data_IF_575546914744
#
_entry.id   IF_575546914744
#
_cell.length_a   1.000
_cell.length_b   1.000
_cell.length_c   1.000
_cell.angle_alpha   90.00
_cell.angle_beta   90.00
_cell.angle_gamma   90.00
#
_symmetry.space_group_name_H-M   'P 1'
#
loop_
_entity.id
_entity.type
_entity.pdbx_description
1 polymer ?
#
# COMPACT_ATOMS: atom_id res chain seq x y z
N UNK A 1 1.25 9.57 -30.57
CA UNK A 1 0.81 8.27 -29.42
C UNK A 1 -0.26 8.52 -28.48
N UNK A 2 -1.04 8.11 -28.70
CA UNK A 2 -1.73 8.50 -27.58
C UNK A 2 -1.95 6.87 -27.00
N UNK A 3 -1.83 7.08 -25.54
CA UNK A 3 -1.56 6.31 -24.58
C UNK A 3 -2.71 5.91 -23.53
N UNK A 4 -3.06 4.85 -23.40
CA UNK A 4 -4.73 5.21 -22.56
C UNK A 4 -4.54 3.82 -21.27
N UNK A 5 -3.06 3.70 -21.37
CA UNK A 5 -2.82 1.98 -20.51
C UNK A 5 -2.16 2.88 -18.76
N UNK A 6 -2.50 4.06 -18.93
CA UNK A 6 -1.29 4.56 -17.19
C UNK A 6 -2.10 3.62 -15.99
N UNK A 7 -3.07 3.09 -16.38
CA UNK A 7 -3.47 1.96 -14.45
C UNK A 7 -2.43 0.79 -14.82
N UNK A 8 -1.85 0.70 -16.02
CA UNK A 8 -1.20 -0.81 -15.63
C UNK A 8 0.31 0.00 -15.56
N UNK A 9 0.90 0.38 -16.22
CA UNK A 9 2.11 1.92 -15.69
C UNK A 9 2.07 2.85 -16.67
N UNK A 10 2.57 4.29 -16.13
CA UNK A 10 2.91 5.24 -16.32
C UNK A 10 3.92 5.37 -17.75
N UNK A 11 3.55 5.56 -19.13
CA UNK A 11 5.14 4.94 -19.68
C UNK A 11 5.46 6.48 -19.88
N UNK A 12 5.36 7.84 -19.83
CA UNK A 12 5.93 8.81 -19.60
C UNK A 12 6.73 9.45 -18.20
N UNK A 13 7.79 9.19 -17.68
CA UNK A 13 8.51 9.65 -16.77
C UNK A 13 8.88 11.08 -17.05
N UNK A 14 9.12 11.39 -16.00
CA UNK A 14 10.13 12.74 -15.91
C UNK A 14 10.97 12.82 -15.62
N UNK A 15 11.88 13.54 -16.82
CA UNK A 15 13.06 13.20 -17.11
C UNK A 15 14.23 13.32 -16.28
N UNK A 16 14.56 13.67 -15.32
CA UNK A 16 14.70 13.92 -14.00
C UNK A 16 14.91 12.36 -12.99
N UNK A 17 13.84 11.66 -12.98
CA UNK A 17 13.75 9.87 -13.21
C UNK A 17 15.16 9.26 -13.76
N UNK A 18 15.18 9.54 -14.94
CA UNK A 18 16.52 8.98 -15.92
C UNK A 18 17.51 9.04 -15.36
N UNK A 19 17.84 10.73 -14.94
CA UNK A 19 19.11 11.21 -14.34
C UNK A 19 19.15 10.86 -13.32
N UNK A 20 18.51 10.66 -12.45
CA UNK A 20 18.57 10.49 -10.96
C UNK A 20 19.04 8.53 -10.89
N UNK A 21 18.56 7.79 -11.48
CA UNK A 21 18.70 6.52 -12.20
C UNK A 21 20.08 6.35 -12.01
N UNK A 22 20.82 7.13 -13.12
CA UNK A 22 22.06 7.18 -13.70
C UNK A 22 23.31 7.43 -12.44
N UNK A 23 22.29 8.82 -12.05
CA UNK A 23 23.52 9.51 -11.01
C UNK A 23 23.84 8.07 -10.08
N UNK A 24 22.38 7.64 -9.12
CA UNK A 24 22.65 6.22 -8.49
C UNK A 24 23.58 4.94 -8.61
N UNK A 25 23.79 4.87 -10.17
CA UNK A 25 24.10 3.98 -10.98
C UNK A 25 25.51 4.01 -10.80
N UNK A 26 25.94 5.52 -11.04
CA UNK A 26 27.74 5.86 -10.96
C UNK A 26 28.35 6.13 -9.90
N UNK A 27 27.44 6.62 -8.71
CA UNK A 27 27.92 7.39 -7.45
C UNK A 27 27.78 6.57 -5.99
N UNK A 28 26.61 5.56 -6.22
CA UNK A 28 25.70 4.91 -5.53
C UNK A 28 26.67 3.62 -4.73
N UNK A 29 27.13 3.61 -3.66
CA UNK A 29 27.67 2.61 -3.24
C UNK A 29 26.80 1.51 -2.44
N UNK A 30 26.49 0.69 -1.42
CA UNK A 30 25.83 0.18 -0.72
C UNK A 30 25.29 1.21 0.61
N UNK A 31 24.02 1.09 0.61
CA UNK A 31 23.14 2.04 1.37
C UNK A 31 23.90 1.72 3.15
N UNK A 32 23.94 0.05 3.18
CA UNK A 32 23.83 -0.01 4.76
C UNK A 32 25.29 -0.05 5.52
N UNK A 33 26.29 -0.19 4.39
CA UNK A 33 27.41 -1.09 5.11
C UNK A 33 28.75 0.30 4.51
N UNK A 34 29.28 1.17 5.69
CA UNK A 34 30.59 1.56 5.29
C UNK A 34 30.15 3.04 5.53
N UNK A 35 31.24 4.15 5.36
CA UNK A 35 31.37 5.53 5.63
C UNK A 35 32.33 6.60 4.92
N UNK A 36 32.23 5.57 3.51
CA UNK A 36 32.70 6.52 2.78
C UNK A 36 31.54 6.57 1.70
N UNK A 37 32.10 8.31 1.08
CA UNK A 37 31.07 8.72 0.53
C UNK A 37 30.33 7.80 -0.52
N UNK A 38 30.74 6.87 -1.32
CA UNK A 38 29.36 6.37 -2.08
C UNK A 38 28.57 5.39 -1.42
N UNK A 39 28.70 5.30 -0.24
CA UNK A 39 27.38 4.36 0.58
C UNK A 39 26.99 5.90 1.74
N UNK A 40 27.31 6.76 1.57
CA UNK A 40 26.25 8.19 2.36
C UNK A 40 26.24 8.59 1.37
N UNK A 41 26.12 8.92 0.12
CA UNK A 41 25.33 8.89 -1.52
C UNK A 41 24.02 8.29 -1.10
N UNK A 42 24.66 6.72 -1.43
CA UNK A 42 23.40 5.82 -1.75
C UNK A 42 21.74 6.08 -0.77
N UNK A 43 22.89 5.91 0.98
CA UNK A 43 21.92 6.06 1.98
C UNK A 43 21.13 7.72 2.05
N UNK A 44 21.67 9.13 1.56
CA UNK A 44 21.03 10.04 1.57
C UNK A 44 19.69 10.10 0.47
N UNK A 45 20.05 9.13 -0.60
CA UNK A 45 18.93 8.60 -1.81
C UNK A 45 18.11 8.02 -0.70
N UNK A 46 18.69 6.74 -0.56
CA UNK A 46 17.23 6.39 0.12
C UNK A 46 16.25 7.11 1.16
N UNK A 47 17.19 7.60 2.18
CA UNK A 47 16.58 8.25 3.10
C UNK A 47 15.63 9.64 3.18
N UNK A 48 16.73 10.12 2.18
CA UNK A 48 15.62 11.42 1.33
C UNK A 48 14.10 11.10 0.41
N UNK A 49 13.93 9.78 -0.28
CA UNK A 49 12.75 9.45 -0.91
C UNK A 49 11.59 8.72 0.46
N UNK A 50 12.39 8.19 1.61
CA UNK A 50 11.50 8.25 2.56
C UNK A 50 11.18 9.20 3.12
N UNK A 51 11.58 10.54 2.90
CA UNK A 51 11.18 11.87 4.11
C UNK A 51 9.91 11.94 2.99
N UNK A 52 10.93 12.24 1.52
CA UNK A 52 9.38 12.84 0.20
C UNK A 52 7.98 11.78 0.67
N UNK A 53 7.90 10.88 0.51
CA UNK A 53 6.92 9.74 0.89
C UNK A 53 6.25 10.04 2.24
N UNK A 54 6.71 10.16 3.30
CA UNK A 54 6.01 10.38 4.57
C UNK A 54 5.50 11.89 4.38
N UNK A 55 6.41 12.98 3.54
CA UNK A 55 5.52 14.01 3.07
C UNK A 55 4.19 14.20 2.89
N UNK A 56 4.71 13.23 1.31
CA UNK A 56 3.38 13.00 0.65
C UNK A 56 1.94 12.48 1.14
N UNK A 57 2.34 11.35 2.04
CA UNK A 57 1.47 10.34 2.79
C UNK A 57 0.91 11.17 4.15
N UNK A 58 1.47 12.30 4.63
CA UNK A 58 1.30 12.90 5.88
C UNK A 58 1.41 12.00 7.05
N UNK A 59 2.49 10.92 6.65
CA UNK A 59 3.14 10.25 7.99
C UNK A 59 4.15 10.49 9.05
N UNK A 60 3.61 9.90 9.97
CA UNK A 60 4.48 10.29 11.05
C UNK A 60 6.15 10.78 11.14
N UNK A 61 6.78 10.02 10.16
CA UNK A 61 8.59 9.78 10.20
C UNK A 61 8.82 9.19 8.93
N UNK A 62 9.50 9.85 8.24
CA UNK A 62 10.16 8.66 7.64
C UNK A 62 10.65 7.11 7.69
N UNK A 63 10.63 7.15 8.66
CA UNK A 63 11.25 5.12 9.55
C UNK A 63 9.71 4.73 9.66
N UNK A 64 8.72 5.40 9.26
CA UNK A 64 7.32 4.81 8.52
C UNK A 64 7.08 3.68 7.03
N UNK A 65 8.10 4.40 6.29
CA UNK A 65 8.12 4.11 5.14
C UNK A 65 9.08 2.87 4.87
N UNK A 66 8.36 1.91 4.22
CA UNK A 66 9.80 0.57 4.12
C UNK A 66 9.69 0.41 2.56
N UNK A 67 10.86 0.24 2.10
CA UNK A 67 10.61 -0.24 0.27
C UNK A 67 10.33 -1.18 0.22
N UNK A 68 9.93 -1.68 -1.10
CA UNK A 68 9.63 -2.95 -2.01
C UNK A 68 10.09 -2.90 -3.00
N UNK A 69 10.06 -4.19 -4.10
CA UNK A 69 9.77 -4.08 -5.60
C UNK A 69 9.12 -3.48 -6.12
N UNK A 70 7.89 -4.06 -5.30
CA UNK A 70 6.50 -3.79 -6.55
C UNK A 70 5.54 -3.75 -4.88
N UNK A 71 3.51 -3.17 -5.08
CA UNK A 71 2.85 -3.00 -4.12
C UNK A 71 2.03 -4.59 -3.63
N UNK A 72 2.91 -5.45 -4.54
CA UNK A 72 2.19 -6.71 -4.74
C UNK A 72 3.28 -7.67 -2.80
N UNK A 73 4.55 -7.29 -3.66
CA UNK A 73 5.44 -7.48 -2.07
C UNK A 73 4.98 -6.75 -1.20
N UNK A 74 4.72 -5.75 -1.23
CA UNK A 74 4.27 -4.99 -0.30
C UNK A 74 2.99 -5.88 0.73
N UNK A 75 1.62 -5.80 -0.28
CA UNK A 75 0.48 -6.37 0.13
C UNK A 75 0.76 -7.77 0.74
N UNK A 76 1.23 -8.89 0.20
CA UNK A 76 2.07 -10.20 0.81
C UNK A 76 2.79 -9.88 1.96
N UNK A 77 3.68 -8.48 2.09
CA UNK A 77 4.43 -8.95 3.73
C UNK A 77 3.71 -8.02 4.45
N UNK A 78 2.88 -7.44 4.18
CA UNK A 78 1.78 -6.91 5.12
C UNK A 78 0.82 -7.81 5.60
N UNK A 79 -0.15 -8.39 4.75
CA UNK A 79 -1.07 -9.88 4.96
C UNK A 79 -0.74 -10.73 5.79
N UNK A 80 0.36 -11.43 5.29
CA UNK A 80 1.01 -12.72 6.09
C UNK A 80 1.64 -12.18 7.36
N UNK A 81 1.79 -10.76 7.54
CA UNK A 81 2.82 -10.32 8.59
C UNK A 81 1.93 -10.21 9.63
N UNK A 82 0.21 -9.71 9.12
CA UNK A 82 -0.90 -9.83 10.18
C UNK A 82 -1.62 -10.42 10.32
N UNK A 83 -1.81 -11.34 9.49
CA UNK A 83 -3.31 -12.15 9.44
C UNK A 83 -2.48 -13.19 10.89
N UNK A 84 -3.57 -14.51 11.07
CA UNK A 84 -2.96 -15.33 11.70
C UNK A 84 -4.10 -16.60 11.59
N UNK A 85 -3.89 -18.06 11.53
CA UNK A 85 -4.99 -19.00 11.37
C UNK A 85 -6.23 -18.47 12.67
N UNK A 86 -7.36 -18.29 12.25
CA UNK A 86 -8.39 -18.24 12.95
C UNK A 86 -9.20 -16.75 12.90
N UNK A 87 -8.36 -15.55 12.47
CA UNK A 87 -8.31 -14.39 12.19
C UNK A 87 -9.49 -14.59 10.90
N UNK A 88 -10.49 -13.29 11.41
CA UNK A 88 -11.18 -12.89 10.02
C UNK A 88 -10.88 -11.52 9.65
N UNK A 89 -10.72 -11.29 7.85
CA UNK A 89 -10.25 -10.57 7.57
C UNK A 89 -11.92 -10.05 6.84
N UNK A 90 -12.36 -8.83 6.54
CA UNK A 90 -12.92 -7.83 6.04
C UNK A 90 -12.26 -7.20 4.44
N UNK A 91 -12.55 -7.73 3.02
CA UNK A 91 -12.80 -7.58 1.95
C UNK A 91 -13.37 -6.93 1.55
N UNK A 92 -12.89 -6.40 -0.25
CA UNK A 92 -14.33 -6.41 -0.88
C UNK A 92 -14.37 -7.28 -2.31
N UNK A 93 -15.07 -7.44 -2.98
CA UNK A 93 -14.82 -7.74 -5.04
C UNK A 93 -13.82 -6.96 -5.41
N UNK A 94 -13.40 -5.39 -5.38
CA UNK A 94 -12.72 -4.91 -6.06
C UNK A 94 -11.37 -4.74 -6.11
N UNK A 95 -11.37 -6.22 -5.25
CA UNK A 95 -9.63 -6.08 -5.16
C UNK A 95 -8.82 -6.41 -6.25
N UNK A 96 -7.58 -6.21 -6.13
CA UNK A 96 -6.45 -7.10 -7.37
C UNK A 96 -5.86 -7.73 -6.63
N UNK A 97 -5.86 -8.47 -7.99
CA UNK A 97 -5.13 -10.24 -7.68
C UNK A 97 -4.00 -10.19 -6.15
N UNK A 98 -3.13 -8.73 -6.02
CA UNK A 98 -2.31 -8.66 -5.06
C UNK A 98 -2.60 -8.99 -3.72
N UNK A 99 -4.02 -9.03 -3.31
CA UNK A 99 -4.41 -8.81 -2.12
C UNK A 99 -5.61 -10.08 -2.30
N UNK A 100 -5.83 -10.64 -2.99
CA UNK A 100 -6.83 -11.89 -3.69
C UNK A 100 -5.87 -13.04 -3.68
N UNK A 101 -4.98 -13.17 -3.73
CA UNK A 101 -4.28 -14.23 -4.05
C UNK A 101 -3.28 -14.55 -1.87
N UNK A 102 -2.47 -13.82 -2.20
CA UNK A 102 -2.46 -14.27 0.21
C UNK A 102 -3.74 -13.79 0.70
N UNK A 103 -4.74 -13.77 0.15
CA UNK A 103 -5.95 -13.78 1.42
C UNK A 103 -6.29 -15.21 0.85
N UNK A 104 -6.59 -15.60 0.07
CA UNK A 104 -6.88 -17.02 -0.63
C UNK A 104 -5.94 -17.80 -0.03
N UNK A 105 -4.62 -17.51 -0.03
CA UNK A 105 -3.61 -18.47 0.85
C UNK A 105 -4.07 -18.76 2.44
N UNK A 106 -3.97 -17.72 2.65
CA UNK A 106 -4.17 -17.13 4.13
C UNK A 106 -5.60 -17.77 4.73
N UNK A 107 -6.71 -17.94 3.86
CA UNK A 107 -7.67 -18.67 4.03
C UNK A 107 -7.42 -19.83 4.04
N UNK A 108 -6.35 -21.08 3.26
CA UNK A 108 -5.96 -22.20 3.54
C UNK A 108 -5.51 -22.89 4.39
N UNK A 109 -4.95 -21.62 5.00
CA UNK A 109 -4.31 -21.58 6.20
C UNK A 109 -4.86 -21.30 7.55
N UNK A 110 -6.24 -21.43 7.45
CA UNK A 110 -7.46 -21.33 8.34
C UNK A 110 -7.82 -20.00 8.90
N UNK A 111 -7.36 -19.09 8.34
CA UNK A 111 -7.89 -17.36 8.18
C UNK A 111 -9.26 -17.40 7.62
N UNK A 112 -10.28 -16.87 8.07
CA UNK A 112 -11.67 -16.75 7.44
C UNK A 112 -11.39 -15.23 6.27
N UNK A 113 -12.05 -15.28 5.17
CA UNK A 113 -12.60 -13.66 4.64
C UNK A 113 -13.49 -13.83 4.32
N UNK A 114 -14.21 -12.21 4.51
CA UNK A 114 -15.23 -11.93 4.39
C UNK A 114 -15.36 -11.33 2.95
N UNK A 115 -16.00 -11.02 1.70
CA UNK A 115 -16.03 -9.90 0.53
C UNK A 115 -17.39 -9.12 0.63
N UNK A 116 -17.26 -7.71 0.77
CA UNK A 116 -18.28 -6.85 0.46
C UNK A 116 -18.37 -6.85 -1.21
N UNK A 117 -19.67 -7.01 -1.50
CA UNK A 117 -19.97 -7.09 -2.83
C UNK A 117 -20.54 -5.54 -3.25
N UNK A 118 -20.34 -5.40 -4.57
CA UNK A 118 -21.12 -4.36 -5.48
C UNK A 118 -22.67 -4.74 -5.46
N UNK A 119 -23.47 -3.68 -5.73
CA UNK A 119 -24.59 -3.65 -6.04
C UNK A 119 -24.80 -3.62 -7.75
N UNK A 120 -25.93 -3.67 -8.18
CA UNK A 120 -26.46 -3.60 -10.01
C UNK A 120 -25.58 -2.17 -10.60
N UNK A 121 -25.14 -1.34 -10.00
CA UNK A 121 -24.58 -0.30 -10.31
C UNK A 121 -23.20 -0.67 -10.47
N UNK A 122 -22.01 -1.29 -9.80
CA UNK A 122 -20.90 -1.55 -9.60
C UNK A 122 -20.37 -0.76 -8.21
N UNK A 123 -21.58 -0.10 -6.95
CA UNK A 123 -20.54 0.07 -6.40
C UNK A 123 -20.91 -0.41 -4.96
N UNK A 124 -19.84 -0.11 -3.96
CA UNK A 124 -19.90 -0.82 -2.73
C UNK A 124 -21.12 -1.12 -2.02
N UNK A 125 -21.12 -2.08 -1.26
CA UNK A 125 -22.57 -2.41 -0.35
C UNK A 125 -22.01 -2.04 1.31
N UNK A 126 -21.48 -0.90 0.86
CA UNK A 126 -20.94 -0.32 2.50
C UNK A 126 -21.55 -1.32 3.82
N UNK A 127 -22.89 -1.07 4.00
CA UNK A 127 -23.93 -1.87 5.02
C UNK A 127 -23.21 -3.39 5.00
N UNK A 128 -22.92 -3.98 4.02
CA UNK A 128 -22.10 -5.74 4.50
C UNK A 128 -20.90 -5.50 5.36
N UNK A 129 -20.48 -3.83 5.45
CA UNK A 129 -19.42 -4.21 6.24
C UNK A 129 -19.44 -4.31 7.81
N UNK A 130 -20.72 -3.98 8.45
CA UNK A 130 -20.78 -4.30 9.60
C UNK A 130 -22.02 -6.06 9.74
N UNK A 131 -22.40 -6.01 8.83
CA UNK A 131 -22.77 -7.59 8.49
C UNK A 131 -21.85 -8.68 8.15
N UNK A 132 -20.71 -8.53 8.19
CA UNK A 132 -19.96 -9.41 8.64
C UNK A 132 -18.97 -9.43 9.12
N UNK A 133 -19.13 -8.01 9.67
CA UNK A 133 -18.29 -8.24 11.10
C UNK A 133 -18.58 -9.62 12.49
N UNK A 134 -17.45 -9.67 12.68
CA UNK A 134 -17.16 -11.35 13.99
C UNK A 134 -16.28 -10.93 14.80
N UNK A 135 -16.45 -11.54 16.28
CA UNK A 135 -15.54 -11.41 17.25
C UNK A 135 -14.06 -11.88 16.55
N UNK A 136 -13.86 -12.37 16.08
CA UNK A 136 -12.58 -12.80 15.41
C UNK A 136 -12.20 -11.97 14.33
N UNK A 137 -12.90 -10.72 13.89
CA UNK A 137 -12.52 -9.59 12.57
C UNK A 137 -11.29 -8.93 13.62
N UNK A 138 -10.54 -9.21 12.98
CA UNK A 138 -8.99 -8.54 12.98
C UNK A 138 -8.50 -7.31 11.93
N UNK A 139 -8.95 -7.71 10.78
CA UNK A 139 -8.73 -6.72 9.59
C UNK A 139 -9.76 -6.30 8.58
N UNK A 140 -9.57 -5.24 8.02
CA UNK A 140 -10.10 -4.65 7.30
C UNK A 140 -8.70 -4.07 5.80
N UNK A 141 -8.68 -5.27 4.64
CA UNK A 141 -8.07 -4.24 4.08
C UNK A 141 -9.13 -4.23 2.43
N UNK A 142 -8.70 -2.97 1.80
CA UNK A 142 -9.65 -2.79 0.77
C UNK A 142 -8.43 -1.37 -0.26
N UNK A 143 -8.93 -1.84 -1.63
CA UNK A 143 -8.20 -1.19 -2.57
C UNK A 143 -8.60 0.20 -2.83
N UNK A 144 -8.08 1.28 -2.67
CA UNK A 144 -8.57 2.56 -2.77
C UNK A 144 -9.21 3.26 -3.86
N UNK A 145 -8.76 2.17 -4.95
CA UNK A 145 -9.26 2.76 -6.28
C UNK A 145 -8.97 1.06 -7.24
N UNK A 146 -9.94 0.86 -7.83
CA UNK A 146 -9.94 -0.01 -8.99
C UNK A 146 -9.35 -0.01 -9.89
N UNK A 147 -8.59 -0.98 -10.73
CA UNK A 147 -7.35 -0.87 -11.53
C UNK A 147 -8.39 -1.23 -12.66
N UNK A 148 -9.56 -1.04 -12.57
CA UNK A 148 -10.56 -2.11 -13.92
C UNK A 148 -11.87 -0.86 -14.10
N UNK A 149 -12.63 -0.27 -12.95
CA UNK A 149 -13.23 0.29 -13.29
C UNK A 149 -13.35 1.95 -13.01
N UNK A 150 -12.13 2.08 -12.17
CA UNK A 150 -11.30 3.80 -11.90
C UNK A 150 -11.95 4.18 -10.95
N UNK A 151 -13.44 2.91 -10.13
CA UNK A 151 -14.03 3.62 -9.00
C UNK A 151 -13.03 3.63 -7.21
N UNK A 152 -13.53 4.74 -6.62
CA UNK A 152 -12.70 4.90 -5.07
C UNK A 152 -13.89 4.74 -4.29
N UNK A 153 -13.34 3.85 -3.41
CA UNK A 153 -13.38 3.26 -1.89
C UNK A 153 -13.45 4.57 -1.09
N UNK A 154 -14.69 4.49 -0.23
CA UNK A 154 -15.19 5.64 0.82
C UNK A 154 -14.38 5.16 1.31
N UNK A 155 -12.84 5.55 1.52
CA UNK A 155 -11.79 5.85 3.29
C UNK A 155 -12.54 5.73 3.95
N UNK A 156 -12.74 6.97 4.05
CA UNK A 156 -13.36 8.05 5.01
C UNK A 156 -14.40 6.91 5.32
N UNK A 157 -15.48 6.42 5.64
CA UNK A 157 -16.26 5.61 5.53
C UNK A 157 -15.89 4.00 6.37
N UNK A 158 -14.68 3.64 5.36
CA UNK A 158 -13.76 2.45 6.22
C UNK A 158 -13.12 2.86 7.26
N UNK A 159 -12.26 3.92 7.67
CA UNK A 159 -11.67 4.07 8.48
C UNK A 159 -12.43 4.77 9.81
N UNK A 160 -13.79 5.04 9.50
CA UNK A 160 -14.66 5.37 10.73
C UNK A 160 -14.86 3.63 11.11
N UNK A 161 -15.11 3.06 10.41
CA UNK A 161 -15.94 1.45 10.46
C UNK A 161 -14.89 0.78 11.51
N UNK A 162 -13.41 0.82 10.69
CA UNK A 162 -11.97 0.15 11.31
C UNK A 162 -11.77 0.75 12.61
N UNK A 163 -12.07 1.74 12.82
CA UNK A 163 -11.70 2.90 14.41
C UNK A 163 -12.65 2.42 15.06
N UNK A 164 -14.00 2.62 15.19
CA UNK A 164 -15.16 1.80 15.68
C UNK A 164 -15.16 0.41 16.45
N UNK A 165 -14.82 -0.25 15.79
CA UNK A 165 -14.24 -2.04 15.66
C UNK A 165 -13.21 -2.29 16.11
N UNK A 166 -11.83 -1.21 16.53
CA UNK A 166 -10.72 -1.56 16.90
C UNK A 166 -9.92 -2.36 15.74
N UNK A 167 -10.63 -2.75 14.00
CA UNK A 167 -9.83 -3.33 13.22
C UNK A 167 -8.37 -2.35 12.81
N UNK A 168 -7.14 -3.13 12.21
CA UNK A 168 -6.78 -2.72 11.56
C UNK A 168 -6.45 -2.80 10.26
N UNK A 169 -6.34 -1.55 9.64
CA UNK A 169 -6.71 -1.14 8.45
C UNK A 169 -6.05 -0.95 7.18
N UNK A 170 -5.63 -1.90 6.39
CA UNK A 170 -4.93 -1.97 5.17
C UNK A 170 -5.29 -1.48 4.11
N UNK A 171 -4.55 -0.58 3.37
CA UNK A 171 -4.66 0.46 1.89
C UNK A 171 -4.00 -0.47 0.93
N UNK A 172 -4.65 -0.99 0.28
CA UNK A 172 -4.01 -0.93 -1.55
C UNK A 172 -4.15 0.38 -1.83
N UNK A 173 -3.23 1.17 -1.98
CA UNK A 173 -3.20 2.40 -2.64
C UNK A 173 -1.99 2.54 -4.35
N UNK A 174 -2.26 1.51 -4.81
CA UNK A 174 -1.53 0.87 -6.23
C UNK A 174 -1.71 2.20 -7.31
N UNK A 175 -3.04 2.20 -7.60
CA UNK A 175 -3.67 3.47 -8.56
C UNK A 175 -3.79 5.04 -7.79
N UNK A 176 -3.56 5.23 -6.47
CA UNK A 176 -4.03 6.26 -5.92
C UNK A 176 -2.63 7.04 -5.33
N UNK A 177 -1.65 6.49 -4.95
CA UNK A 177 -0.78 7.31 -4.33
C UNK A 177 0.22 7.95 -5.52
N UNK A 178 0.27 9.37 -5.20
CA UNK A 178 0.98 10.24 -6.06
C UNK A 178 -0.25 10.90 -6.87
N UNK A 179 -1.78 10.48 -7.09
CA UNK A 179 -2.93 10.80 -8.34
C UNK A 179 -4.08 11.45 -7.01
N UNK A 180 -3.79 10.92 -5.96
CA UNK A 180 -5.04 11.55 -5.05
C UNK A 180 -4.64 11.98 -4.04
N UNK A 181 -4.39 12.80 -3.37
CA UNK A 181 -4.31 13.07 -1.54
C UNK A 181 -4.53 11.89 -0.55
N UNK A 182 -3.87 11.38 0.19
CA UNK A 182 -4.23 10.25 1.01
C UNK A 182 -3.58 10.82 2.26
N UNK A 183 -3.92 11.18 3.51
CA UNK A 183 -3.49 11.78 4.70
C UNK A 183 -3.44 9.88 5.31
N UNK A 184 -2.62 9.42 6.27
CA UNK A 184 -2.59 8.12 6.54
C UNK A 184 -2.81 8.47 8.35
N UNK A 185 -2.27 9.24 8.08
CA UNK A 185 -2.96 9.66 9.76
C UNK A 185 -4.04 9.94 10.32
N UNK A 186 -4.99 11.11 9.24
CA UNK A 186 -5.93 11.63 9.31
C UNK A 186 -6.92 10.45 9.14
N UNK A 187 -6.85 9.58 8.71
CA UNK A 187 -7.53 8.45 7.92
C UNK A 187 -7.63 7.14 9.01
N UNK A 188 -6.42 7.41 9.65
CA UNK A 188 -6.24 6.51 10.83
C UNK A 188 -5.77 5.26 10.04
N UNK A 189 -5.18 5.06 8.62
CA UNK A 189 -4.52 3.99 7.85
C UNK A 189 -3.28 3.40 8.75
N UNK A 190 -3.67 1.82 8.94
CA UNK A 190 -2.41 1.35 9.51
C UNK A 190 -1.15 0.90 8.89
N UNK A 191 -1.73 0.72 7.93
CA UNK A 191 -0.38 -0.26 6.47
C UNK A 191 -1.42 0.81 5.26
N UNK A 192 -0.28 1.05 4.82
CA UNK A 192 -0.72 1.32 2.85
C UNK A 192 0.42 1.36 2.14
N UNK A 193 -0.19 0.36 1.09
CA UNK A 193 0.95 -0.19 -0.04
C UNK A 193 0.72 0.25 -1.51
N UNK A 194 1.98 0.44 -1.99
CA UNK A 194 2.06 1.46 -2.57
C UNK A 194 3.13 0.94 -3.99
N UNK A 195 3.05 0.89 -5.64
CA UNK A 195 3.80 1.29 -6.22
C UNK A 195 4.50 2.27 -6.70
N UNK A 196 5.70 2.94 -6.99
CA UNK A 196 6.45 3.44 -7.75
C UNK A 196 6.36 4.33 -9.37
N UNK A 197 5.35 2.70 -9.95
CA UNK A 197 5.82 2.86 -11.75
C UNK A 197 4.27 3.93 -12.07
N UNK A 198 3.70 3.97 -11.37
CA UNK A 198 2.12 4.25 -11.32
C UNK A 198 2.18 5.67 -11.79
N UNK A 199 1.26 6.53 -10.89
CA UNK A 199 1.12 7.87 -10.72
C UNK A 199 2.30 8.45 -9.53
N UNK A 200 3.10 7.15 -8.89
CA UNK A 200 4.12 8.53 -8.45
C UNK A 200 5.67 8.96 -9.57
N UNK A 201 5.63 8.16 -10.62
CA UNK A 201 6.49 8.37 -11.89
C UNK A 201 7.07 7.61 -11.73
N UNK A 202 7.93 6.70 -11.13
CA UNK A 202 8.93 6.26 -10.97
C UNK A 202 9.46 4.99 -11.75
N UNK A 203 10.49 4.46 -11.73
CA UNK A 203 10.44 3.22 -12.51
C UNK A 203 10.08 2.16 -12.35
N UNK A 204 9.90 0.95 -12.97
CA UNK A 204 9.22 -0.32 -12.67
C UNK A 204 10.26 -0.91 -11.51
N UNK A 205 9.84 -2.19 -11.13
CA UNK A 205 10.75 -2.37 -9.51
C UNK A 205 10.68 -1.73 -8.62
N UNK A 206 9.68 -0.59 -8.24
CA UNK A 206 10.31 0.21 -7.14
C UNK A 206 8.27 -0.03 -6.47
N UNK A 207 7.99 0.07 -4.92
CA UNK A 207 7.38 0.25 -4.53
C UNK A 207 7.74 0.19 -3.05
N UNK A 208 6.30 0.11 -1.85
CA UNK A 208 6.37 0.33 -0.50
C UNK A 208 5.48 0.20 -0.14
N UNK A 209 5.49 0.11 1.32
CA UNK A 209 4.78 0.46 2.39
C UNK A 209 4.63 1.40 3.43
N UNK A 210 3.84 2.42 3.85
CA UNK A 210 3.74 3.02 5.43
C UNK A 210 3.40 1.91 6.24
N UNK A 211 3.68 2.12 7.32
CA UNK A 211 3.36 1.63 8.50
C UNK A 211 3.03 2.50 9.56
N UNK A 212 2.37 2.63 10.29
CA UNK A 212 2.05 2.91 11.85
C UNK A 212 2.72 3.15 13.02
N UNK A 213 3.39 3.61 13.33
CA UNK A 213 3.93 3.97 14.57
C UNK A 213 3.48 3.33 15.43
N UNK A 214 3.24 2.05 16.21
CA UNK A 214 2.83 1.71 17.55
C UNK A 214 2.61 0.36 17.45
N UNK A 215 1.44 -0.56 17.71
CA UNK A 215 1.29 -2.02 18.14
C UNK A 215 1.49 -2.93 17.07
N UNK A 216 1.84 -2.69 15.70
CA UNK A 216 2.42 -3.21 14.36
C UNK A 216 3.72 -3.46 15.06
N UNK A 217 4.55 -4.19 16.08
CA UNK A 217 5.86 -4.62 16.03
C UNK A 217 6.17 -5.57 15.08
N UNK A 218 6.76 -5.23 14.36
CA UNK A 218 7.66 -5.53 13.22
C UNK A 218 8.78 -6.27 14.08
N UNK A 219 8.72 -7.54 14.43
CA UNK A 219 10.29 -8.37 14.89
C UNK A 219 10.81 -8.57 13.75
N UNK A 220 12.25 -7.79 14.07
CA UNK A 220 13.02 -7.98 12.94
C UNK A 220 13.83 -9.44 12.52
#
# INVERSE_FOLDING_TARGET
MIYLDNAATTLQKPSCVGRAMLDALEHGGNPGRGAHEPTLHAARIVYHARETLATLLHAESPDCIAFTANVTQALNTALCGLVRPGDHVITTVCEHNSVLRPLYRLREQGAEVSFVEVDDTGRLRYEQFEKFLRPNTRLVVVTHASNVTGDLTDLAFVSAFAKKHGLTLVVDAAQTAGARPIDVQALGVDVLCFTGHKALLGPQGTGGLYVRPGPVSYTH
#
